data_IF_385576642136
#
_entry.id   IF_385576642136
#
_cell.length_a   1.000
_cell.length_b   1.000
_cell.length_c   1.000
_cell.angle_alpha   90.00
_cell.angle_beta   90.00
_cell.angle_gamma   90.00
#
_symmetry.space_group_name_H-M   'P 1'
#
loop_
_entity.id
_entity.type
_entity.pdbx_description
1 polymer ?
#
# COMPACT_ATOMS: atom_id res chain seq x y z
N UNK A 1 -11.11 15.07 18.80
CA UNK A 1 -10.03 15.46 17.87
C UNK A 1 -8.73 16.79 17.92
N UNK A 2 -8.60 17.03 18.97
CA UNK A 2 -7.29 17.47 19.26
C UNK A 2 -6.37 16.50 19.30
N UNK A 3 -6.36 15.38 19.60
CA UNK A 3 -5.45 14.43 20.88
C UNK A 3 -5.33 14.24 19.63
N UNK A 4 -5.55 13.82 18.07
CA UNK A 4 -4.75 13.46 16.86
C UNK A 4 -3.99 14.21 16.49
N UNK A 5 -4.05 15.33 16.65
CA UNK A 5 -3.23 16.70 16.05
C UNK A 5 -1.75 16.08 17.14
N UNK A 6 -2.21 16.64 18.20
CA UNK A 6 -0.94 16.83 19.45
C UNK A 6 -0.43 15.72 19.07
N UNK A 7 -0.78 13.99 19.01
CA UNK A 7 -0.15 12.81 18.38
C UNK A 7 0.97 13.20 17.37
N UNK A 8 -0.05 13.57 16.79
CA UNK A 8 0.93 13.54 14.84
C UNK A 8 2.10 14.69 15.52
N UNK A 9 2.18 16.10 16.35
CA UNK A 9 2.80 16.69 16.32
C UNK A 9 3.89 16.36 16.98
N UNK A 10 4.17 15.49 18.43
CA UNK A 10 4.87 14.80 18.96
C UNK A 10 6.09 13.42 17.75
N UNK A 11 5.21 12.70 17.29
CA UNK A 11 5.71 12.25 16.03
C UNK A 11 6.92 12.93 15.38
N UNK A 12 5.78 14.52 15.01
CA UNK A 12 7.51 15.13 14.39
C UNK A 12 8.43 15.65 14.99
N UNK A 13 8.10 16.18 15.93
CA UNK A 13 9.12 16.43 17.03
C UNK A 13 10.31 15.52 17.46
N UNK A 14 9.63 14.82 17.50
CA UNK A 14 11.02 13.32 18.27
C UNK A 14 11.82 13.34 16.93
N UNK A 15 11.34 13.42 15.46
CA UNK A 15 12.42 13.34 14.80
C UNK A 15 13.69 14.53 14.35
N UNK A 16 13.70 15.37 15.33
CA UNK A 16 14.76 16.58 15.36
C UNK A 16 16.28 16.18 15.93
N UNK A 17 15.96 15.23 16.82
CA UNK A 17 17.33 15.29 18.13
C UNK A 17 17.84 14.00 17.49
N UNK A 18 18.19 13.30 16.64
CA UNK A 18 19.15 12.20 16.46
C UNK A 18 20.47 12.95 15.81
N UNK A 19 21.06 12.50 15.84
CA UNK A 19 22.67 13.37 15.26
C UNK A 19 22.64 12.36 13.88
N UNK A 20 22.98 13.09 12.92
CA UNK A 20 22.45 12.71 11.00
C UNK A 20 23.84 11.78 10.95
N UNK A 21 23.85 10.21 11.79
CA UNK A 21 24.23 9.04 11.13
C UNK A 21 23.58 9.21 9.51
N UNK A 22 24.08 9.39 8.67
CA UNK A 22 23.42 8.75 7.10
C UNK A 22 23.24 7.52 7.60
N UNK A 23 22.28 7.25 8.49
CA UNK A 23 21.55 5.77 8.06
C UNK A 23 20.80 5.93 7.02
N UNK A 24 21.36 5.34 5.75
CA UNK A 24 21.33 5.14 4.43
C UNK A 24 19.48 4.39 4.64
N UNK A 25 18.61 5.46 4.51
CA UNK A 25 17.58 5.14 4.81
C UNK A 25 16.49 4.23 3.99
N UNK A 26 15.29 3.23 4.32
CA UNK A 26 14.97 2.34 3.31
C UNK A 26 14.70 2.82 1.89
N UNK A 27 15.39 2.49 0.91
CA UNK A 27 14.90 2.90 -0.69
C UNK A 27 13.33 3.85 -0.86
N UNK A 28 13.89 4.82 -0.94
CA UNK A 28 13.30 6.28 -0.69
C UNK A 28 11.72 6.27 -1.13
N UNK A 29 11.15 5.54 -2.06
CA UNK A 29 9.94 4.98 -2.39
C UNK A 29 9.16 3.96 -0.92
N UNK A 30 9.82 3.17 -0.43
CA UNK A 30 8.84 2.12 0.07
C UNK A 30 7.89 2.80 1.48
N UNK A 31 8.18 3.81 2.13
CA UNK A 31 7.81 4.03 3.26
C UNK A 31 6.34 4.35 2.73
N UNK A 32 6.58 5.33 1.93
CA UNK A 32 5.51 6.70 1.78
C UNK A 32 4.30 5.85 1.07
N UNK A 33 4.62 4.59 0.44
CA UNK A 33 4.05 3.81 -0.21
C UNK A 33 3.48 3.07 0.85
N UNK A 34 3.36 2.28 1.61
CA UNK A 34 3.69 1.20 2.75
C UNK A 34 2.09 2.51 3.67
N UNK A 35 2.28 3.86 3.85
CA UNK A 35 1.81 4.72 4.56
C UNK A 35 0.34 5.13 3.81
N UNK A 36 0.70 5.56 2.39
CA UNK A 36 -0.62 5.66 1.51
C UNK A 36 -1.45 4.47 1.62
N UNK A 37 -0.91 2.97 1.15
CA UNK A 37 -1.86 2.27 1.69
C UNK A 37 -2.62 2.09 2.44
N UNK A 38 -1.89 2.23 3.49
CA UNK A 38 -2.51 1.90 5.27
C UNK A 38 -3.42 3.16 5.19
N UNK A 39 -3.26 4.53 4.44
CA UNK A 39 -4.39 5.33 4.85
C UNK A 39 -5.11 5.01 3.92
N UNK A 40 -5.41 4.66 2.86
CA UNK A 40 -6.55 3.91 2.13
C UNK A 40 -7.25 2.78 2.31
N UNK A 41 -6.46 2.02 2.65
CA UNK A 41 -6.77 0.60 3.57
C UNK A 41 -7.96 1.24 4.29
N UNK A 42 -7.23 1.70 5.50
CA UNK A 42 -7.88 2.62 6.65
C UNK A 42 -9.56 3.25 6.39
N UNK A 43 -9.37 4.33 5.51
CA UNK A 43 -10.80 4.89 4.70
C UNK A 43 -11.37 3.79 4.19
N UNK A 44 -11.06 2.32 3.20
CA UNK A 44 -11.94 1.95 3.00
C UNK A 44 -12.86 0.83 3.93
N UNK A 45 -12.18 0.73 4.94
CA UNK A 45 -12.54 -0.35 5.69
C UNK A 45 -13.47 0.70 6.99
N UNK A 46 -13.29 1.66 7.46
CA UNK A 46 -14.32 3.20 7.78
C UNK A 46 -15.37 2.76 6.75
N UNK A 47 -15.34 3.48 5.73
CA UNK A 47 -16.64 3.02 4.59
C UNK A 47 -16.99 1.75 4.98
N UNK A 48 -16.56 0.66 4.81
CA UNK A 48 -17.04 -0.96 4.71
C UNK A 48 -17.94 -0.94 6.33
N UNK A 49 -17.13 -0.38 7.07
CA UNK A 49 -17.81 -0.78 8.53
C UNK A 49 -18.94 0.22 8.38
N UNK A 50 -19.28 1.57 8.08
CA UNK A 50 -20.31 2.16 8.04
C UNK A 50 -21.60 1.44 7.16
N UNK A 51 -21.29 1.13 5.67
CA UNK A 51 -22.12 0.40 5.21
C UNK A 51 -22.48 -1.15 5.53
N UNK A 52 -21.93 -1.46 6.68
CA UNK A 52 -22.32 -2.80 7.21
C UNK A 52 -23.18 -2.18 8.13
N UNK A 53 -22.82 -1.17 8.86
CA UNK A 53 -24.05 -0.68 10.04
C UNK A 53 -25.44 -0.22 9.49
N UNK A 54 -25.40 -0.04 8.24
CA UNK A 54 -26.89 -0.15 7.11
C UNK A 54 -27.23 -1.15 7.04
N UNK A 55 -26.87 -2.55 7.14
CA UNK A 55 -27.45 -3.38 6.74
C UNK A 55 -27.03 -3.54 5.35
N UNK A 56 -26.39 -2.57 4.76
CA UNK A 56 -26.65 -2.58 3.13
C UNK A 56 -26.47 -4.15 2.11
N UNK A 57 -24.69 -4.41 2.98
CA UNK A 57 -25.03 -6.21 2.03
C UNK A 57 -23.97 -6.86 2.54
N UNK A 58 -23.92 -8.30 3.06
CA UNK A 58 -22.78 -9.10 3.58
C UNK A 58 -21.64 -9.16 2.96
N UNK A 59 -21.98 -8.92 1.64
CA UNK A 59 -20.41 -8.99 0.82
C UNK A 59 -19.44 -7.71 1.23
N UNK A 60 -19.93 -7.14 1.70
CA UNK A 60 -18.83 -5.59 1.69
C UNK A 60 -18.69 -6.13 2.97
N UNK A 61 -18.97 -7.68 3.85
CA UNK A 61 -17.16 -8.11 4.81
C UNK A 61 -15.89 -8.62 4.19
N UNK A 62 -15.70 -9.20 2.59
CA UNK A 62 -14.66 -9.24 2.07
C UNK A 62 -13.82 -8.15 2.68
N UNK A 63 -14.03 -6.62 2.49
CA UNK A 63 -13.02 -5.90 2.20
C UNK A 63 -12.54 -5.59 4.10
N UNK A 64 -12.85 -5.69 5.37
CA UNK A 64 -12.24 -5.74 6.68
C UNK A 64 -11.42 -7.14 6.60
N UNK A 65 -12.42 -8.26 5.96
CA UNK A 65 -11.02 -9.56 5.94
C UNK A 65 -9.95 -9.36 5.35
N UNK A 66 -10.39 -8.63 4.06
CA UNK A 66 -8.76 -8.48 2.98
C UNK A 66 -7.84 -7.33 3.72
N UNK A 67 -8.25 -6.46 4.40
CA UNK A 67 -7.46 -5.90 5.66
C UNK A 67 -6.27 -6.12 6.36
N UNK A 68 -6.98 -6.91 6.98
CA UNK A 68 -6.07 -7.50 8.79
C UNK A 68 -5.02 -8.35 8.31
N UNK A 69 -4.98 -9.00 7.27
CA UNK A 69 -3.32 -9.21 6.79
C UNK A 69 -2.58 -8.21 5.79
N UNK A 70 -3.46 -7.36 5.61
CA UNK A 70 -2.68 -6.17 4.72
C UNK A 70 -1.85 -5.45 5.88
N UNK A 71 -2.99 -5.34 6.91
CA UNK A 71 -2.63 -4.79 8.15
C UNK A 71 -1.02 -5.37 8.53
N UNK A 72 -0.98 -6.18 9.21
CA UNK A 72 -0.31 -7.27 9.95
C UNK A 72 1.23 -7.78 8.85
N UNK A 73 0.86 -7.72 7.37
CA UNK A 73 1.90 -7.55 6.10
C UNK A 73 3.03 -6.09 6.52
N UNK A 74 1.78 -4.78 6.57
CA UNK A 74 2.98 -3.65 6.57
C UNK A 74 3.17 -3.41 8.11
N UNK A 75 2.49 -3.70 9.09
CA UNK A 75 3.48 -3.39 10.65
C UNK A 75 4.43 -4.75 10.37
N UNK A 76 4.96 -5.72 10.02
CA UNK A 76 5.62 -6.93 10.26
C UNK A 76 7.13 -5.80 9.12
N UNK A 77 6.66 -5.22 8.12
CA UNK A 77 7.64 -4.20 7.53
C UNK A 77 8.07 -3.92 8.16
N UNK A 78 7.14 -2.78 8.65
CA UNK A 78 7.88 -1.31 9.37
C UNK A 78 8.54 -1.83 10.82
N UNK A 79 8.18 -2.99 11.50
CA UNK A 79 8.97 -3.17 12.89
C UNK A 79 10.05 -3.87 12.24
N UNK A 80 9.99 -4.24 11.34
CA UNK A 80 11.52 -5.32 10.77
C UNK A 80 12.88 -4.20 10.08
N UNK A 81 11.86 -2.88 9.58
CA UNK A 81 12.77 -1.45 9.01
C UNK A 81 13.13 -0.69 9.87
N UNK A 82 12.67 -1.11 11.46
CA UNK A 82 12.83 -0.19 12.49
C UNK A 82 14.27 -1.10 13.34
N UNK A 83 14.14 -2.62 13.17
CA UNK A 83 14.87 -3.21 14.23
C UNK A 83 16.27 -3.82 13.33
N UNK A 84 16.56 -3.95 12.51
CA UNK A 84 17.24 -4.64 11.24
C UNK A 84 17.90 -3.02 10.67
N UNK A 85 19.35 -3.04 10.84
CA UNK A 85 20.32 -1.80 10.22
C UNK A 85 20.39 -2.61 8.39
N UNK A 86 20.31 -1.49 8.10
CA UNK A 86 20.41 -1.65 6.51
C UNK A 86 20.55 -2.61 5.68
N UNK A 87 20.15 -2.87 4.57
CA UNK A 87 20.76 -3.64 3.94
C UNK A 87 20.52 -5.49 4.17
N UNK A 88 20.27 -5.53 5.23
CA UNK A 88 19.85 -6.84 5.98
C UNK A 88 18.91 -7.94 4.75
N UNK A 89 19.23 -9.00 4.15
CA UNK A 89 19.18 -9.88 3.40
C UNK A 89 17.62 -10.28 4.04
N UNK A 90 17.36 -10.57 5.40
CA UNK A 90 16.53 -11.27 6.54
C UNK A 90 15.31 -10.02 6.24
N UNK A 91 15.17 -8.86 5.85
CA UNK A 91 13.65 -8.01 5.29
C UNK A 91 13.23 -8.20 3.98
N UNK A 92 14.49 -8.73 2.95
CA UNK A 92 13.47 -9.22 2.03
C UNK A 92 13.25 -10.30 1.27
N UNK A 93 13.29 -11.47 2.99
CA UNK A 93 12.84 -13.01 2.73
C UNK A 93 11.81 -13.64 1.12
N UNK A 94 12.05 -14.46 1.08
CA UNK A 94 11.33 -14.94 -0.34
C UNK A 94 9.90 -14.66 0.12
N UNK A 95 9.58 -15.52 1.66
CA UNK A 95 8.25 -15.62 2.00
C UNK A 95 7.61 -14.30 2.16
N UNK A 96 8.48 -12.91 2.35
CA UNK A 96 7.67 -12.01 2.48
C UNK A 96 6.86 -11.17 1.36
N UNK A 97 8.11 -11.51 0.20
CA UNK A 97 7.87 -10.96 -1.22
C UNK A 97 6.11 -12.02 -1.27
N UNK A 98 6.18 -13.83 -1.64
CA UNK A 98 5.41 -14.08 -1.78
C UNK A 98 3.98 -14.02 -0.81
N UNK A 99 4.34 -13.24 0.26
CA UNK A 99 2.97 -12.79 1.18
C UNK A 99 2.51 -11.82 0.23
N UNK A 100 3.09 -10.74 -0.13
CA UNK A 100 2.99 -9.65 -0.49
C UNK A 100 1.83 -9.76 -1.89
N UNK A 101 2.46 -10.88 -2.66
CA UNK A 101 1.92 -11.27 -3.99
C UNK A 101 0.15 -11.81 -3.06
N UNK A 102 0.19 -12.93 -2.36
CA UNK A 102 -0.52 -13.82 -1.71
C UNK A 102 -2.03 -12.06 -1.59
N UNK A 103 -1.49 -11.08 -0.63
CA UNK A 103 -2.61 -9.73 -0.44
C UNK A 103 -2.77 -9.20 -1.67
N UNK A 104 -1.95 -9.02 -2.15
CA UNK A 104 -2.48 -8.24 -3.62
C UNK A 104 -3.27 -9.10 -4.37
N UNK A 105 -3.50 -10.26 -4.46
CA UNK A 105 -4.17 -11.32 -5.15
C UNK A 105 -5.24 -11.11 -4.24
N UNK A 106 -5.45 -11.09 -3.14
CA UNK A 106 -7.02 -10.81 -2.54
C UNK A 106 -7.21 -9.77 -2.50
N UNK A 107 -6.65 -8.27 -2.33
CA UNK A 107 -7.49 -7.85 -2.70
C UNK A 107 -8.18 -7.81 -4.64
N UNK A 108 -7.26 -8.19 -4.89
CA UNK A 108 -7.40 -8.20 -7.04
C UNK A 108 -9.25 -9.23 -6.62
N UNK A 109 -9.15 -9.91 -6.17
CA UNK A 109 -10.48 -10.87 -6.02
C UNK A 109 -11.59 -10.23 -5.04
N UNK A 110 -11.03 -9.29 -4.33
CA UNK A 110 -12.39 -8.35 -3.45
C UNK A 110 -12.70 -7.50 -4.37
N UNK A 111 -12.22 -7.08 -5.00
CA UNK A 111 -12.39 -5.93 -6.18
C UNK A 111 -13.23 -6.60 -7.30
N UNK A 112 -12.54 -7.48 -7.89
CA UNK A 112 -13.69 -8.00 -8.57
C UNK A 112 -15.42 -8.86 -7.93
N UNK A 113 -15.15 -9.31 -6.70
CA UNK A 113 -16.64 -9.36 -6.31
C UNK A 113 -17.41 -7.85 -6.06
N UNK A 114 -16.88 -7.13 -5.68
CA UNK A 114 -17.60 -5.87 -5.32
C UNK A 114 -17.46 -4.90 -6.95
N UNK A 115 -17.34 -4.70 -7.92
CA UNK A 115 -17.56 -4.93 -9.31
C UNK A 115 -18.59 -5.77 -9.94
N UNK A 116 -18.46 -7.38 -9.71
CA UNK A 116 -19.49 -8.15 -9.85
C UNK A 116 -20.74 -7.49 -9.58
N UNK A 117 -20.62 -7.42 -8.32
CA UNK A 117 -21.89 -6.85 -7.48
C UNK A 117 -22.91 -5.96 -7.81
N UNK A 118 -21.61 -4.50 -7.72
CA UNK A 118 -21.88 -3.53 -9.09
C UNK A 118 -22.55 -4.21 -9.93
N UNK A 119 -22.09 -4.98 -11.16
CA UNK A 119 -22.19 -4.78 -12.55
C UNK A 119 -24.38 -5.72 -11.87
N UNK A 120 -24.18 -6.59 -11.76
CA UNK A 120 -25.51 -7.44 -11.14
C UNK A 120 -26.25 -6.40 -10.47
N UNK A 121 -26.43 -5.47 -9.54
CA UNK A 121 -26.99 -4.42 -9.01
C UNK A 121 -27.32 -3.72 -10.10
N UNK A 122 -26.40 -3.14 -10.76
CA UNK A 122 -26.83 -2.23 -12.19
C UNK A 122 -27.67 -2.42 -13.41
N UNK A 123 -28.14 -3.96 -13.49
CA UNK A 123 -28.79 -4.89 -14.58
C UNK A 123 -30.29 -4.81 -13.97
N UNK A 124 -30.27 -4.36 -12.56
CA UNK A 124 -31.77 -4.23 -12.20
C UNK A 124 -32.32 -5.73 -11.49
N UNK A 125 -31.68 -6.82 -11.66
CA UNK A 125 -31.46 -8.07 -11.44
C UNK A 125 -32.32 -8.77 -9.68
N UNK A 126 -31.72 -7.38 -8.65
CA UNK A 126 -32.41 -7.82 -7.28
C UNK A 126 -33.85 -6.51 -7.64
N UNK A 127 -34.58 -7.06 -6.80
CA UNK A 127 -35.76 -6.48 -5.97
C UNK A 127 -35.40 -4.90 -5.46
N UNK A 128 -36.40 -3.65 -5.50
CA UNK A 128 -35.58 -2.74 -5.70
C UNK A 128 -36.12 -2.51 -4.27
N UNK A 129 -34.80 -2.47 -3.39
CA UNK A 129 -35.36 -1.90 -1.80
C UNK A 129 -34.12 -0.63 -1.73
N UNK A 130 -34.80 0.35 -1.53
CA UNK A 130 -34.43 1.28 -1.13
C UNK A 130 -32.74 1.44 -1.38
N UNK A 131 -31.87 1.57 -1.77
CA UNK A 131 -30.58 1.25 -2.01
C UNK A 131 -29.89 2.23 -3.02
N UNK A 132 -30.09 3.75 -3.25
CA UNK A 132 -29.67 4.43 -3.68
C UNK A 132 -28.63 4.97 -3.35
N UNK A 133 -28.61 5.13 -2.04
CA UNK A 133 -27.56 5.19 -1.06
C UNK A 133 -25.99 4.15 -1.07
N UNK A 134 -26.95 2.61 -0.65
CA UNK A 134 -25.81 1.84 -1.03
C UNK A 134 -25.28 1.42 -1.81
N UNK A 135 -25.84 1.39 -3.23
CA UNK A 135 -25.00 1.94 -4.50
C UNK A 135 -23.72 2.29 -5.05
N UNK A 136 -23.75 3.74 -4.11
CA UNK A 136 -22.47 5.06 -4.44
C UNK A 136 -21.22 4.17 -3.42
N UNK A 137 -21.57 3.86 -2.19
CA UNK A 137 -20.78 2.93 -1.39
C UNK A 137 -20.36 2.24 -1.86
N UNK A 138 -20.38 1.34 -2.90
CA UNK A 138 -19.79 0.35 -3.44
C UNK A 138 -19.47 0.61 -4.30
N UNK A 139 -19.87 1.44 -5.74
CA UNK A 139 -18.36 1.92 -6.43
C UNK A 139 -17.67 2.95 -5.58
N UNK A 140 -17.71 3.38 -4.81
CA UNK A 140 -16.68 4.16 -3.92
C UNK A 140 -15.68 2.97 -3.50
N UNK A 141 -16.13 1.80 -2.78
CA UNK A 141 -15.28 1.00 -2.24
C UNK A 141 -14.66 0.13 -3.40
N UNK A 142 -15.17 -0.14 -4.36
CA UNK A 142 -14.45 -0.61 -5.45
C UNK A 142 -13.68 -0.10 -5.85
N UNK A 143 -13.63 1.25 -6.53
CA UNK A 143 -12.28 2.24 -6.79
C UNK A 143 -11.37 2.67 -5.96
N UNK A 144 -11.59 2.55 -4.19
CA UNK A 144 -10.40 2.56 -3.28
C UNK A 144 -10.08 0.61 -3.26
N UNK A 145 -10.89 -0.32 -3.26
CA UNK A 145 -9.99 -1.55 -3.75
C UNK A 145 -9.30 -1.91 -5.00
N UNK A 146 -9.70 -1.14 -6.43
CA UNK A 146 -9.14 -1.32 -6.95
C UNK A 146 -7.65 -0.39 -7.02
N UNK A 147 -7.65 0.50 -6.28
CA UNK A 147 -6.32 1.78 -6.21
C UNK A 147 -5.42 0.80 -5.13
N UNK A 148 -5.91 -0.22 -4.09
CA UNK A 148 -4.90 -0.09 -3.22
C UNK A 148 -4.54 -1.31 -4.03
N UNK A 149 -5.19 -2.20 -4.78
CA UNK A 149 -4.94 -3.70 -5.55
C UNK A 149 -3.63 -3.05 -6.13
N UNK A 150 -3.37 -2.19 -6.92
CA UNK A 150 -2.37 -1.42 -7.86
C UNK A 150 -1.18 -0.95 -6.48
N UNK A 151 -1.41 -0.06 -5.81
CA UNK A 151 -0.30 0.03 -4.68
C UNK A 151 0.58 -1.28 -4.09
N UNK A 152 -0.31 -1.99 -3.77
CA UNK A 152 0.11 -3.39 -2.97
C UNK A 152 0.92 -4.85 -4.49
N UNK A 153 0.58 -4.36 -5.53
CA UNK A 153 1.05 -4.63 -6.73
C UNK A 153 2.62 -4.25 -7.12
N UNK A 154 2.63 -3.26 -6.93
CA UNK A 154 4.04 -1.83 -6.94
C UNK A 154 5.04 -2.08 -5.59
N UNK A 155 4.27 -2.22 -4.45
CA UNK A 155 5.04 -2.82 -3.29
C UNK A 155 5.83 -4.16 -3.39
N UNK A 156 4.78 -4.63 -4.18
CA UNK A 156 5.10 -6.66 -4.26
C UNK A 156 6.81 -6.78 -5.45
N UNK A 157 6.50 -5.95 -6.42
CA UNK A 157 7.20 -5.59 -7.50
C UNK A 157 8.33 -5.06 -7.12
N UNK A 158 8.57 -4.04 -6.27
CA UNK A 158 9.96 -3.04 -6.28
C UNK A 158 10.35 -4.18 -4.52
N UNK A 159 9.56 -4.45 -3.84
CA UNK A 159 10.34 -5.99 -3.36
C UNK A 159 11.14 -6.63 -3.76
N UNK A 160 10.66 -7.21 -5.28
CA UNK A 160 11.31 -8.35 -5.65
C UNK A 160 12.11 -7.42 -6.58
N UNK A 161 12.33 -6.70 -7.13
CA UNK A 161 13.27 -5.58 -7.50
C UNK A 161 14.66 -6.06 -6.61
N UNK A 162 14.40 -5.43 -5.42
CA UNK A 162 14.97 -4.68 -4.60
C UNK A 162 15.87 -6.10 -4.26
N UNK A 163 14.94 -6.72 -4.04
CA UNK A 163 15.98 -8.51 -3.45
C UNK A 163 16.77 -9.24 -4.38
N UNK A 164 15.74 -8.69 -5.69
CA UNK A 164 16.86 -9.39 -6.83
C UNK A 164 18.12 -8.42 -7.26
N UNK A 165 18.35 -6.76 -6.54
CA UNK A 165 19.28 -6.33 -6.57
C UNK A 165 20.85 -6.50 -5.33
N UNK A 166 19.97 -6.96 -4.57
CA UNK A 166 20.62 -7.45 -3.30
C UNK A 166 21.23 -8.83 -3.26
N UNK A 167 20.79 -9.76 -3.84
CA UNK A 167 21.51 -10.98 -4.49
C UNK A 167 22.14 -10.93 -5.21
N UNK A 168 22.35 -10.33 -6.17
CA UNK A 168 22.80 -10.26 -7.31
C UNK A 168 24.69 -9.27 -6.69
N UNK A 169 24.35 -8.10 -5.75
CA UNK A 169 25.43 -7.53 -5.32
C UNK A 169 25.85 -8.43 -4.07
N UNK A 170 25.39 -9.43 -3.48
CA UNK A 170 25.67 -10.13 -3.00
C UNK A 170 26.81 -11.52 -3.69
N UNK A 171 26.51 -11.78 -4.82
CA UNK A 171 26.58 -12.91 -5.81
C UNK A 171 28.26 -12.59 -6.22
N UNK A 172 28.17 -11.43 -6.79
CA UNK A 172 28.97 -10.13 -7.06
C UNK A 172 29.98 -9.16 -6.59
N UNK A 173 30.21 -9.45 -4.73
CA UNK A 173 30.95 -9.20 -4.19
C UNK A 173 32.44 -9.80 -4.33
N UNK A 174 33.15 -9.02 -5.15
CA UNK A 174 34.78 -9.17 -4.87
C UNK A 174 35.15 -9.84 -3.65
N UNK A 175 35.43 -11.22 -3.39
CA UNK A 175 35.55 -11.27 -1.85
C UNK A 175 36.80 -10.60 -0.84
N UNK A 176 37.54 -9.55 -1.84
CA UNK A 176 38.49 -8.99 -1.58
C UNK A 176 38.65 -7.92 -2.19
N UNK A 177 37.96 -6.42 -1.41
CA UNK A 177 38.81 -5.41 -1.39
C UNK A 177 37.82 -4.12 -0.21
N UNK A 178 38.41 -3.63 0.58
CA UNK A 178 37.80 -2.76 1.59
C UNK A 178 37.25 -1.49 1.25
N UNK A 179 37.51 -0.79 -0.30
CA UNK A 179 37.32 0.07 -0.86
C UNK A 179 35.94 0.63 -2.04
N UNK A 180 34.77 1.46 -1.44
CA UNK A 180 34.30 2.26 -2.14
C UNK A 180 33.10 1.97 -3.42
N UNK A 181 32.43 1.13 -3.16
CA UNK A 181 31.12 0.70 -3.56
C UNK A 181 29.81 1.28 -3.46
N UNK A 182 30.14 2.68 -2.25
CA UNK A 182 28.67 3.57 -2.09
C UNK A 182 28.12 4.31 -3.27
N UNK A 183 29.15 4.78 -4.31
CA UNK A 183 28.40 5.88 -5.01
C UNK A 183 27.68 5.41 -6.77
N UNK A 184 27.96 4.22 -6.74
CA UNK A 184 27.13 3.47 -8.13
C UNK A 184 25.79 3.08 -7.80
N UNK A 185 25.19 2.97 -6.94
CA UNK A 185 24.27 2.90 -6.91
C UNK A 185 23.01 3.18 -6.27
N UNK A 186 23.12 4.53 -6.48
CA UNK A 186 22.26 6.02 -6.49
C UNK A 186 21.43 6.36 -7.83
N UNK A 187 22.15 6.35 -8.93
CA UNK A 187 21.68 6.54 -9.72
C UNK A 187 20.16 5.64 -10.73
N UNK A 188 20.76 4.14 -10.76
CA UNK A 188 19.48 3.68 -11.27
C UNK A 188 18.09 3.93 -10.30
N UNK A 189 18.18 4.29 -9.32
CA UNK A 189 16.79 4.29 -8.88
C UNK A 189 15.89 5.43 -8.44
N UNK A 190 16.87 6.84 -8.68
CA UNK A 190 15.61 7.47 -9.36
C UNK A 190 14.93 7.42 -10.69
N UNK A 191 15.29 6.57 -11.31
CA UNK A 191 14.77 6.17 -13.06
C UNK A 191 13.34 5.94 -12.46
N UNK A 192 13.07 4.69 -11.37
CA UNK A 192 12.09 3.67 -11.12
C UNK A 192 11.11 4.05 -10.34
N UNK A 193 11.56 5.64 -9.63
CA UNK A 193 10.53 6.15 -8.69
C UNK A 193 9.40 7.13 -9.18
N UNK A 194 9.82 7.44 -10.53
CA UNK A 194 9.63 8.61 -11.30
C UNK A 194 8.21 8.03 -11.88
N UNK A 195 8.42 6.89 -12.57
CA UNK A 195 7.34 5.51 -12.76
C UNK A 195 5.65 5.83 -11.95
N UNK A 196 6.17 5.53 -10.75
CA UNK A 196 5.23 4.84 -9.51
C UNK A 196 5.01 6.27 -9.12
N UNK A 197 5.20 7.68 -9.17
CA UNK A 197 5.34 8.66 -8.95
C UNK A 197 4.17 9.20 -10.17
N UNK A 198 4.16 8.93 -11.01
CA UNK A 198 3.45 9.07 -12.27
C UNK A 198 2.19 8.19 -12.19
N UNK A 199 2.20 7.59 -11.51
CA UNK A 199 0.70 6.15 -11.38
C UNK A 199 0.32 6.68 -10.30
N UNK A 200 1.10 7.24 -9.31
CA UNK A 200 -0.16 7.68 -8.22
C UNK A 200 -0.59 9.04 -8.45
N UNK A 201 -0.23 10.13 -9.01
CA UNK A 201 -0.77 11.18 -9.93
C UNK A 201 -1.86 10.87 -10.46
N UNK A 202 -1.57 9.93 -11.87
CA UNK A 202 -2.62 9.66 -12.31
C UNK A 202 -3.93 9.24 -11.65
N UNK A 203 -3.83 8.44 -10.47
CA UNK A 203 -4.88 7.89 -9.62
C UNK A 203 -5.38 8.98 -9.04
N UNK A 204 -4.80 10.18 -8.31
CA UNK A 204 -4.85 11.59 -7.60
C UNK A 204 -5.72 12.28 -8.75
N UNK A 205 -5.45 12.34 -10.16
CA UNK A 205 -6.06 12.79 -11.14
C UNK A 205 -7.37 12.41 -11.30
N UNK A 206 -7.14 11.31 -11.45
CA UNK A 206 -8.68 10.58 -11.72
C UNK A 206 -9.62 10.67 -10.19
N UNK A 207 -9.38 10.52 -9.05
CA UNK A 207 -10.20 11.29 -8.23
C UNK A 207 -10.51 12.29 -8.30
N UNK A 208 -9.54 14.03 -8.54
CA UNK A 208 -10.25 14.78 -8.80
C UNK A 208 -11.11 15.16 -10.04
N UNK A 209 -10.70 14.43 -11.28
CA UNK A 209 -11.79 14.65 -12.09
C UNK A 209 -13.37 13.83 -11.47
N UNK A 210 -13.21 12.67 -11.19
CA UNK A 210 -14.57 12.41 -10.63
C UNK A 210 -14.97 12.97 -9.07
N UNK A 211 -14.53 13.72 -8.39
CA UNK A 211 -14.99 14.91 -7.19
C UNK A 211 -15.14 16.16 -8.61
N UNK A 212 -14.90 16.40 -8.85
CA UNK A 212 -15.59 17.80 -10.06
C UNK A 212 -16.21 17.75 -10.70
N UNK A 213 -17.05 16.38 -11.32
CA UNK A 213 -17.70 16.33 -12.40
C UNK A 213 -18.86 15.90 -11.77
N UNK A 214 -19.33 15.62 -9.70
CA UNK A 214 -20.02 15.47 -9.43
C UNK A 214 -20.22 16.73 -8.03
#
# INVERSE_FOLDING_TARGET
MTDLVALAALITLESSHFPSQKMDALPQPIPPLIFASLALSTTATAFALTALSLLASPLLWTIPASFAPTLFHHTTILFQARILAHGSARVFSKFKVICAFIIALGWSLCTCVVIAATVLKSLNTFPKYDMGVGLWIMVFCATIALIESGILWGVAVLCRKERKRITYAAKWRPINTNLSWRFVTRKNFCRSINDVTLLVSLARDIQFALFIYY
#
